data_IF_919746431237
#
_entry.id   IF_919746431237
#
_cell.length_a   1.000
_cell.length_b   1.000
_cell.length_c   1.000
_cell.angle_alpha   90.00
_cell.angle_beta   90.00
_cell.angle_gamma   90.00
#
_symmetry.space_group_name_H-M   'P 1'
#
loop_
_entity.id
_entity.type
_entity.pdbx_description
1 polymer ?
#
# COMPACT_ATOMS: atom_id res chain seq x y z
N UNK A 1 15.00 -8.96 0.59
CA UNK A 1 14.35 -10.14 0.85
C UNK A 1 13.63 -10.83 -0.70
N UNK A 2 14.09 -12.03 -0.87
CA UNK A 2 14.51 -13.14 -2.04
C UNK A 2 12.73 -13.67 -2.12
N UNK A 3 12.40 -14.01 -3.43
CA UNK A 3 10.96 -14.37 -3.30
C UNK A 3 11.12 -15.98 -3.01
N UNK A 4 12.23 -16.85 -2.81
CA UNK A 4 11.80 -18.15 -2.16
C UNK A 4 11.85 -17.69 -0.46
N UNK A 5 12.10 -16.22 -0.23
CA UNK A 5 12.17 -16.39 1.55
C UNK A 5 10.82 -16.18 1.77
N UNK A 6 10.27 -15.25 1.26
CA UNK A 6 8.47 -14.55 1.04
C UNK A 6 7.88 -16.11 1.37
N UNK A 7 8.19 -17.31 0.35
CA UNK A 7 7.00 -18.42 0.13
C UNK A 7 7.67 -19.51 1.17
N UNK A 8 8.91 -19.47 2.05
CA UNK A 8 9.50 -20.20 3.33
C UNK A 8 8.25 -19.12 4.15
N UNK A 9 8.23 -17.89 4.41
CA UNK A 9 7.33 -17.26 5.45
C UNK A 9 5.67 -17.81 5.02
N UNK A 10 5.16 -17.77 4.12
CA UNK A 10 3.97 -18.41 3.53
C UNK A 10 3.69 -19.39 4.13
N UNK A 11 4.76 -20.86 4.44
CA UNK A 11 4.71 -21.96 4.49
C UNK A 11 4.56 -21.63 6.39
N UNK A 12 4.94 -21.22 6.98
CA UNK A 12 5.26 -20.95 8.11
C UNK A 12 3.68 -20.10 8.86
N UNK A 13 3.06 -19.92 7.83
CA UNK A 13 1.92 -18.90 8.50
C UNK A 13 0.95 -19.94 8.49
N UNK A 14 0.80 -20.98 7.49
CA UNK A 14 0.16 -21.95 6.71
C UNK A 14 -0.85 -21.14 5.87
N UNK A 15 -0.13 -20.30 5.36
CA UNK A 15 -0.81 -19.83 4.05
C UNK A 15 -1.03 -20.53 2.79
N UNK A 16 -1.61 -20.74 1.99
CA UNK A 16 -1.74 -21.56 0.37
C UNK A 16 -1.32 -20.79 -0.72
N UNK A 17 -0.64 -20.54 -1.42
CA UNK A 17 -0.16 -20.26 -2.78
C UNK A 17 -1.54 -20.61 -4.03
N UNK A 18 -2.00 -19.58 -5.09
CA UNK A 18 -2.43 -19.74 -5.88
C UNK A 18 -1.69 -20.79 -6.68
N UNK A 19 -2.53 -22.03 -7.52
CA UNK A 19 -1.76 -23.21 -8.26
C UNK A 19 -1.41 -22.00 -9.77
N UNK A 20 -1.62 -21.58 -10.07
CA UNK A 20 -1.54 -20.50 -11.30
C UNK A 20 -0.62 -19.59 -11.33
N UNK A 21 -0.25 -19.19 -9.68
CA UNK A 21 0.67 -17.77 -9.51
C UNK A 21 1.22 -17.94 -7.72
N UNK A 22 2.02 -18.36 -7.45
CA UNK A 22 2.81 -18.65 -6.17
C UNK A 22 2.92 -17.49 -5.37
N UNK A 23 2.94 -16.00 -6.08
CA UNK A 23 2.75 -15.10 -5.31
C UNK A 23 1.58 -14.35 -5.18
N UNK A 24 0.16 -15.30 -5.45
CA UNK A 24 -1.09 -14.68 -4.80
C UNK A 24 -1.00 -16.14 -3.70
N UNK A 25 -1.44 -15.51 -2.67
CA UNK A 25 -1.99 -15.90 -1.61
C UNK A 25 -3.74 -15.86 -0.85
N UNK A 26 -3.82 -17.28 -0.16
CA UNK A 26 -5.02 -17.34 0.36
C UNK A 26 -4.33 -17.76 2.40
N UNK A 27 -4.51 -16.50 3.13
CA UNK A 27 -4.69 -16.46 4.12
C UNK A 27 -5.40 -17.39 5.39
N UNK A 28 -5.31 -17.40 6.21
CA UNK A 28 -6.49 -18.36 7.24
C UNK A 28 -7.27 -17.49 7.98
N UNK A 29 -7.47 -16.42 7.12
CA UNK A 29 -8.96 -15.69 7.41
C UNK A 29 -10.10 -16.11 7.13
N UNK A 30 -10.17 -17.28 6.34
CA UNK A 30 -11.36 -18.02 6.32
C UNK A 30 -11.99 -17.68 5.16
N UNK A 31 -11.39 -16.80 4.84
CA UNK A 31 -12.73 -15.94 3.38
C UNK A 31 -12.65 -16.62 1.62
N UNK A 32 -11.51 -17.66 1.99
CA UNK A 32 -11.23 -18.99 0.56
C UNK A 32 -10.52 -18.08 -0.20
N UNK A 33 -10.99 -16.51 -0.37
CA UNK A 33 -10.71 -16.26 -1.52
C UNK A 33 -8.66 -15.85 -1.28
N UNK A 34 -8.55 -14.77 -2.63
CA UNK A 34 -6.52 -14.43 -2.87
C UNK A 34 -6.88 -13.19 -1.96
N UNK A 35 -5.92 -13.01 -0.99
CA UNK A 35 -6.02 -12.13 -0.02
C UNK A 35 -5.17 -11.25 0.36
N UNK A 36 -3.89 -11.94 0.01
CA UNK A 36 -2.26 -11.47 0.07
C UNK A 36 -1.82 -11.55 -1.56
N UNK A 37 -0.82 -11.19 -1.27
CA UNK A 37 0.29 -11.25 -2.62
C UNK A 37 1.83 -10.48 -2.40
N UNK A 38 2.61 -10.54 -3.23
CA UNK A 38 3.66 -9.68 -3.07
C UNK A 38 4.11 -9.16 -4.30
N UNK A 39 4.53 -8.65 -4.82
CA UNK A 39 5.33 -8.46 -6.19
C UNK A 39 6.71 -8.26 -6.04
N UNK A 40 7.53 -8.61 -6.60
CA UNK A 40 8.80 -8.68 -6.90
C UNK A 40 9.71 -7.64 -8.30
N UNK A 41 10.70 -7.01 -7.97
CA UNK A 41 11.45 -6.30 -8.83
C UNK A 41 12.79 -7.04 -9.17
N UNK A 42 13.31 -7.06 -10.06
CA UNK A 42 14.20 -7.76 -10.98
C UNK A 42 15.39 -6.56 -10.92
N UNK A 43 16.57 -6.56 -9.99
CA UNK A 43 17.97 -5.89 -10.09
C UNK A 43 19.03 -6.19 -11.12
N UNK A 44 19.55 -5.42 -11.06
CA UNK A 44 20.61 -4.97 -11.89
C UNK A 44 21.40 -6.52 -11.60
N UNK A 45 21.76 -7.85 -12.98
CA UNK A 45 22.09 -9.23 -12.51
C UNK A 45 21.22 -9.81 -12.37
N UNK A 46 20.27 -9.76 -12.45
CA UNK A 46 18.97 -11.00 -12.64
C UNK A 46 18.58 -11.29 -11.42
N UNK A 47 19.09 -10.30 -10.29
CA UNK A 47 18.81 -10.74 -8.71
C UNK A 47 17.24 -10.34 -8.66
N UNK A 48 16.38 -11.28 -8.61
CA UNK A 48 14.84 -11.20 -8.15
C UNK A 48 14.64 -10.75 -6.88
N UNK A 49 13.94 -9.65 -6.30
CA UNK A 49 13.43 -9.30 -4.58
C UNK A 49 12.23 -8.59 -4.84
N UNK A 50 11.40 -8.66 -2.88
CA UNK A 50 10.39 -8.61 -2.89
C UNK A 50 10.64 -7.23 -2.89
N UNK A 51 9.65 -6.40 -4.00
CA UNK A 51 9.29 -4.87 -4.17
C UNK A 51 8.19 -4.56 -3.10
N UNK A 52 7.10 -5.10 -3.00
CA UNK A 52 5.87 -5.16 -2.00
C UNK A 52 5.83 -6.29 -1.95
N UNK A 53 4.59 -6.28 -0.61
CA UNK A 53 3.48 -7.11 -0.05
C UNK A 53 2.45 -6.78 0.44
N UNK A 54 1.30 -6.98 0.28
CA UNK A 54 -0.20 -6.41 0.42
C UNK A 54 -0.96 -7.83 0.72
N UNK A 55 -1.54 -7.24 1.96
CA UNK A 55 -2.86 -8.09 2.40
C UNK A 55 -3.91 -7.34 3.20
N UNK A 56 -5.48 -8.29 2.83
CA UNK A 56 -6.24 -8.11 3.60
C UNK A 56 -6.08 -7.88 4.96
N UNK A 57 -6.88 -7.32 5.45
CA UNK A 57 -6.90 -7.50 7.39
C UNK A 57 -8.42 -7.64 7.23
N UNK A 58 -9.48 -7.58 6.36
CA UNK A 58 -10.80 -7.91 6.27
C UNK A 58 -11.48 -8.42 5.77
N UNK A 59 -12.66 -9.32 6.08
CA UNK A 59 -13.26 -9.54 4.65
C UNK A 59 -14.30 -8.66 3.91
N UNK A 60 -14.34 -8.56 2.67
CA UNK A 60 -15.22 -7.64 1.92
C UNK A 60 -16.49 -7.61 2.36
N UNK A 61 -16.79 -6.08 3.18
CA UNK A 61 -18.42 -5.55 3.42
C UNK A 61 -19.17 -5.88 2.17
N UNK A 62 -20.33 -6.83 2.55
CA UNK A 62 -21.01 -6.76 1.53
C UNK A 62 -22.30 -5.39 1.79
N UNK A 63 -22.77 -5.02 0.31
CA UNK A 63 -23.28 -4.06 0.19
C UNK A 63 -24.92 -4.21 0.88
N UNK A 64 -25.50 -5.18 1.15
CA UNK A 64 -26.53 -5.19 2.00
C UNK A 64 -26.71 -5.05 3.61
N UNK A 65 -25.64 -5.31 4.01
CA UNK A 65 -25.02 -5.37 5.07
C UNK A 65 -24.20 -3.82 5.91
N UNK A 66 -23.76 -2.93 4.90
CA UNK A 66 -23.15 -1.88 5.20
C UNK A 66 -23.48 -0.92 6.69
N UNK A 67 -24.41 -0.96 6.93
CA UNK A 67 -24.94 -0.24 8.22
C UNK A 67 -24.19 -0.60 9.31
N UNK A 68 -24.14 -1.76 9.05
CA UNK A 68 -23.92 -2.68 10.62
C UNK A 68 -22.38 -3.11 10.29
N UNK A 69 -21.76 -3.04 9.11
CA UNK A 69 -20.77 -3.90 9.13
C UNK A 69 -19.36 -2.37 9.09
N UNK A 70 -20.03 -1.13 8.33
CA UNK A 70 -18.89 0.06 8.28
C UNK A 70 -18.25 0.05 9.64
N UNK A 71 -19.56 0.47 11.10
CA UNK A 71 -18.60 0.73 12.33
C UNK A 71 -17.72 0.20 12.87
N UNK A 72 -18.46 -0.91 12.29
CA UNK A 72 -17.07 -2.35 13.37
C UNK A 72 -15.96 -2.25 12.09
N UNK A 73 -15.68 -2.08 11.27
CA UNK A 73 -14.15 -1.89 9.98
C UNK A 73 -14.33 -0.39 10.29
N UNK A 74 -14.20 0.80 10.88
CA UNK A 74 -14.00 1.71 11.49
C UNK A 74 -12.85 1.54 12.74
N UNK A 75 -14.11 0.69 13.81
CA UNK A 75 -12.93 0.55 14.92
C UNK A 75 -12.37 -0.64 14.81
N UNK A 76 -12.05 -1.71 13.47
CA UNK A 76 -10.96 -2.51 13.24
C UNK A 76 -9.87 -1.76 12.88
N UNK A 77 -10.07 -0.66 11.95
CA UNK A 77 -9.05 0.09 11.52
C UNK A 77 -7.90 0.43 12.32
N UNK A 78 -8.98 1.40 13.66
CA UNK A 78 -8.40 1.93 14.21
C UNK A 78 -7.55 1.28 15.51
N UNK A 79 -8.10 0.26 15.80
CA UNK A 79 -7.57 -1.00 16.41
C UNK A 79 -5.85 -1.50 15.66
N UNK A 80 -6.26 -1.95 14.26
CA UNK A 80 -4.65 -1.44 13.46
C UNK A 80 -3.48 -1.00 13.58
N UNK A 81 -4.42 0.30 13.32
CA UNK A 81 -3.45 1.50 13.62
C UNK A 81 -2.82 1.79 15.23
N UNK A 82 -3.66 1.62 16.03
CA UNK A 82 -2.96 1.71 17.23
C UNK A 82 -1.63 0.56 17.05
N UNK A 83 -2.22 -1.08 16.92
CA UNK A 83 -0.79 -2.21 16.93
C UNK A 83 0.18 -1.35 16.23
N UNK A 84 -0.26 -1.41 14.91
CA UNK A 84 1.05 -1.19 14.23
C UNK A 84 1.75 0.14 14.94
N UNK A 85 1.21 1.85 15.44
CA UNK A 85 1.95 2.27 16.22
C UNK A 85 2.35 2.14 17.19
N UNK A 86 2.38 1.33 17.73
CA UNK A 86 3.04 0.18 18.87
C UNK A 86 4.84 -0.77 18.78
N UNK A 87 4.29 -0.38 17.42
CA UNK A 87 5.30 -1.60 17.04
C UNK A 87 6.48 -0.19 16.46
N UNK A 88 6.24 0.44 15.34
CA UNK A 88 6.86 1.21 14.17
C UNK A 88 6.67 2.80 15.05
N UNK A 89 6.04 3.25 16.15
CA UNK A 89 6.13 4.14 16.60
C UNK A 89 4.77 5.56 15.25
N UNK A 90 5.31 6.56 15.53
CA UNK A 90 4.11 7.25 15.19
C UNK A 90 4.28 7.42 13.85
N UNK A 91 3.09 7.40 12.74
CA UNK A 91 2.60 7.03 11.69
C UNK A 91 2.14 8.56 11.33
N UNK A 92 2.31 8.45 10.00
CA UNK A 92 1.54 9.60 8.77
C UNK A 92 0.29 9.42 8.41
N UNK A 93 -1.21 10.04 8.69
CA UNK A 93 -2.12 10.26 7.96
C UNK A 93 -2.10 10.80 6.35
N UNK A 94 -2.83 9.65 6.34
CA UNK A 94 -3.71 10.35 4.47
C UNK A 94 -4.04 11.42 4.68
N UNK A 95 -3.33 12.08 3.87
CA UNK A 95 -4.74 13.73 3.18
C UNK A 95 -5.97 13.33 2.72
N UNK A 96 -6.21 11.63 2.53
CA UNK A 96 -8.02 12.16 1.17
C UNK A 96 -9.07 11.45 2.42
N UNK A 97 -9.96 12.49 2.63
CA UNK A 97 -11.35 11.99 3.50
C UNK A 97 -12.06 10.79 2.98
N UNK A 98 -11.78 10.57 2.05
CA UNK A 98 -12.99 9.51 1.70
C UNK A 98 -12.28 8.12 1.60
N UNK A 99 -10.60 7.95 2.06
CA UNK A 99 -10.07 6.75 2.64
C UNK A 99 -9.25 6.86 3.89
N UNK A 100 -9.84 6.34 4.62
CA UNK A 100 -8.45 6.55 5.89
C UNK A 100 -7.21 5.59 5.55
N UNK A 101 -6.00 5.94 6.08
CA UNK A 101 -4.48 5.82 5.78
C UNK A 101 -3.94 6.27 6.70
N UNK A 102 -2.96 5.13 6.74
CA UNK A 102 -1.77 6.01 8.32
C UNK A 102 -0.35 5.01 7.43
N UNK A 103 0.38 5.45 7.20
CA UNK A 103 1.60 5.20 6.97
C UNK A 103 2.93 5.10 7.96
N UNK A 104 3.61 4.53 7.83
CA UNK A 104 4.88 4.27 8.80
C UNK A 104 6.04 4.31 7.93
N UNK A 105 7.19 4.89 8.60
CA UNK A 105 8.28 4.85 7.27
C UNK A 105 9.21 4.52 8.73
N UNK A 106 9.98 3.67 8.21
CA UNK A 106 10.73 2.39 9.02
C UNK A 106 12.35 3.07 8.74
N UNK A 107 13.27 2.88 9.54
CA UNK A 107 14.28 3.08 9.71
C UNK A 107 15.40 2.54 8.36
N UNK A 108 14.65 1.63 8.04
CA UNK A 108 15.46 0.92 6.55
C UNK A 108 15.02 1.26 5.55
N UNK A 109 14.11 2.59 5.51
CA UNK A 109 13.34 3.23 4.30
C UNK A 109 12.60 2.22 3.57
N UNK A 110 11.88 1.28 4.28
CA UNK A 110 10.58 0.44 4.26
C UNK A 110 9.64 0.85 4.54
N UNK A 111 8.34 0.72 3.99
CA UNK A 111 7.39 1.25 4.17
C UNK A 111 6.49 0.46 4.69
N UNK A 112 5.21 1.12 6.01
CA UNK A 112 4.28 0.41 6.24
C UNK A 112 3.26 1.19 6.05
N UNK A 113 2.05 0.71 5.33
CA UNK A 113 0.77 1.30 4.79
C UNK A 113 -0.66 0.13 5.21
N UNK A 114 -1.28 1.24 6.24
CA UNK A 114 -2.80 0.65 6.11
C UNK A 114 -3.71 1.39 5.63
N UNK A 115 -4.84 0.79 5.09
CA UNK A 115 -5.88 2.10 4.32
C UNK A 115 -6.82 0.83 4.16
N UNK A 116 -8.10 2.02 3.98
CA UNK A 116 -9.62 1.24 3.51
C UNK A 116 -9.56 1.68 2.00
N UNK A 117 -9.38 0.31 1.51
CA UNK A 117 -9.73 0.76 -0.27
C UNK A 117 -11.05 -0.16 -0.42
N UNK A 118 -11.55 0.63 -1.06
CA UNK A 118 -12.91 0.32 -1.13
C UNK A 118 -14.22 -0.11 0.33
N UNK A 119 -14.24 -1.36 0.58
CA UNK A 119 -14.80 -2.43 1.17
C UNK A 119 -14.08 -2.96 1.95
N UNK A 120 -12.96 -2.87 1.93
CA UNK A 120 -11.58 -3.65 2.93
C UNK A 120 -10.82 -2.62 3.36
N UNK A 121 -10.20 -3.33 4.67
CA UNK A 121 -8.97 -3.04 5.19
C UNK A 121 -7.78 -3.60 4.51
N UNK A 122 -6.74 -3.01 4.02
CA UNK A 122 -5.82 -3.78 3.43
C UNK A 122 -4.42 -3.20 4.20
N UNK A 123 -3.54 -3.79 4.09
CA UNK A 123 -1.78 -3.22 4.97
C UNK A 123 -1.05 -3.77 3.71
N UNK A 124 -0.16 -2.82 3.64
CA UNK A 124 0.98 -3.33 2.27
C UNK A 124 2.33 -2.72 2.81
N UNK A 125 3.70 -3.47 2.92
CA UNK A 125 4.43 -2.98 2.56
C UNK A 125 5.91 -3.36 1.63
N UNK A 126 6.00 -1.68 1.59
CA UNK A 126 7.11 -1.47 0.60
C UNK A 126 8.39 -1.63 0.50
N UNK A 127 9.25 -1.66 -0.26
CA UNK A 127 10.68 -2.19 0.56
C UNK A 127 11.32 -0.98 0.05
N UNK A 128 12.54 -0.77 0.31
CA UNK A 128 13.67 0.84 0.33
C UNK A 128 13.42 1.85 -0.90
N UNK A 129 13.72 0.20 -2.24
CA UNK A 129 14.10 0.08 -3.64
C UNK A 129 12.77 0.80 -4.09
N UNK A 130 11.62 0.31 -3.75
CA UNK A 130 10.10 0.53 -4.24
C UNK A 130 10.16 2.45 -4.15
N UNK A 131 10.13 2.74 -3.02
CA UNK A 131 10.07 4.02 -1.88
C UNK A 131 11.01 5.11 -2.47
N UNK A 132 12.25 4.73 -3.23
CA UNK A 132 13.04 5.48 -3.45
C UNK A 132 12.54 5.90 -4.66
N UNK A 133 12.50 4.94 -5.91
CA UNK A 133 11.69 4.75 -7.26
C UNK A 133 10.42 5.88 -6.92
N UNK A 134 9.64 5.88 -6.19
CA UNK A 134 8.19 6.89 -5.72
C UNK A 134 8.94 7.73 -5.50
N UNK A 135 10.04 8.21 -4.85
CA UNK A 135 10.49 9.68 -4.94
C UNK A 135 11.63 10.36 -5.79
N UNK A 136 12.02 9.34 -6.72
CA UNK A 136 12.56 9.84 -7.84
C UNK A 136 11.38 10.16 -8.94
N UNK A 137 10.33 9.50 -9.05
CA UNK A 137 9.13 10.03 -9.78
C UNK A 137 8.77 11.66 -9.33
N UNK A 138 8.26 11.31 -8.04
CA UNK A 138 7.48 12.53 -7.15
C UNK A 138 8.64 13.97 -7.46
N UNK A 139 10.16 14.07 -7.65
CA UNK A 139 10.69 14.68 -7.82
C UNK A 139 11.18 15.02 -9.40
N UNK A 140 10.78 14.49 -10.39
CA UNK A 140 10.61 13.99 -11.71
C UNK A 140 9.34 15.25 -11.92
N UNK A 141 8.48 14.74 -11.65
CA UNK A 141 7.26 15.48 -11.35
C UNK A 141 7.04 17.26 -10.95
N UNK A 142 7.64 17.15 -10.07
CA UNK A 142 7.94 18.59 -9.61
C UNK A 142 9.02 18.98 -10.37
N UNK A 143 10.25 18.51 -10.66
CA UNK A 143 10.90 19.60 -11.48
C UNK A 143 10.48 19.60 -13.23
N UNK A 144 9.39 18.70 -13.83
CA UNK A 144 8.43 19.71 -14.76
C UNK A 144 7.51 20.38 -14.44
N UNK A 145 6.66 20.61 -13.35
CA UNK A 145 6.09 21.58 -12.77
C UNK A 145 6.97 22.64 -12.69
N UNK A 146 8.13 22.75 -12.31
CA UNK A 146 8.91 23.89 -12.16
C UNK A 146 8.89 24.61 -13.74
N UNK A 147 9.52 24.00 -14.37
CA UNK A 147 9.91 23.73 -15.71
C UNK A 147 8.85 24.60 -16.56
N UNK A 148 7.11 24.26 -16.55
CA UNK A 148 6.89 24.83 -17.08
C UNK A 148 5.64 25.79 -16.54
N UNK A 149 6.23 26.65 -15.36
CA UNK A 149 5.86 27.36 -14.32
C UNK A 149 5.94 28.66 -15.18
N UNK A 150 5.87 28.77 -16.77
CA UNK A 150 5.97 29.98 -17.45
C UNK A 150 5.08 31.11 -16.94
N UNK A 151 5.50 32.53 -16.51
CA UNK A 151 4.77 33.17 -16.12
C UNK A 151 4.01 33.84 -17.16
N UNK A 152 2.46 33.82 -17.38
CA UNK A 152 1.67 34.05 -18.15
C UNK A 152 1.76 35.24 -18.43
N UNK A 153 3.08 36.17 -19.07
CA UNK A 153 2.11 37.96 -19.93
C UNK A 153 0.59 37.42 -20.04
N UNK A 154 0.28 38.43 -19.67
CA UNK A 154 -1.27 39.25 -20.17
C UNK A 154 -1.15 39.68 -21.33
N UNK A 155 -0.88 39.07 -22.69
CA UNK A 155 -0.49 39.42 -23.73
C UNK A 155 -2.32 39.79 -23.97
N UNK A 156 -2.03 41.01 -24.02
CA UNK A 156 -3.49 41.56 -24.81
C UNK A 156 -5.20 41.63 -24.02
N UNK A 157 -5.60 42.70 -23.11
CA UNK A 157 -6.72 43.39 -22.84
C UNK A 157 -6.42 44.92 -23.50
N UNK A 158 -5.94 44.96 -24.88
CA UNK A 158 -6.53 46.54 -25.50
C UNK A 158 -7.83 46.51 -26.12
N UNK A 159 -8.17 47.39 -25.37
CA UNK A 159 -9.39 47.78 -25.89
C UNK A 159 -9.77 47.74 -26.94
N UNK A 160 -11.28 47.30 -27.37
CA UNK A 160 -12.37 47.40 -28.45
C UNK A 160 -13.64 47.21 -27.80
#
# INVERSE_FOLDING_TARGET
MSPAQALALRDRLGWTSSPTDEEMLTTDHGIGEKDAWFLTAEADRGTRTVSSFRMSLTSRIPKDVMDEAVPIAERAFDAYVEALTAVYGQGKRGKRKQHASMTWALPSDASVRIGTVGWVIDVGVNSPELNEIARGEAQYFDEIADENDVPYIDIDNSDN
#
